data_IF_686897896810
#
_entry.id   IF_686897896810
#
_cell.length_a   1.000
_cell.length_b   1.000
_cell.length_c   1.000
_cell.angle_alpha   90.00
_cell.angle_beta   90.00
_cell.angle_gamma   90.00
#
_symmetry.space_group_name_H-M   'P 1'
#
loop_
_entity.id
_entity.type
_entity.pdbx_description
1 polymer ?
#
# COMPACT_ATOMS: atom_id res chain seq x y z
N UNK A 1 -23.70 19.17 -65.61
CA UNK A 1 -24.13 19.91 -65.34
C UNK A 1 -25.01 18.62 -64.52
N UNK A 2 -24.81 18.38 -63.13
CA UNK A 2 -25.02 19.37 -61.64
C UNK A 2 -26.41 18.06 -61.60
N UNK A 3 -26.36 18.24 -60.17
CA UNK A 3 -25.55 18.43 -58.69
C UNK A 3 -25.94 16.94 -57.68
N UNK A 4 -24.76 16.86 -57.13
CA UNK A 4 -24.81 16.18 -55.87
C UNK A 4 -25.78 16.66 -54.72
N UNK A 5 -26.56 15.88 -54.27
CA UNK A 5 -27.35 15.80 -52.95
C UNK A 5 -27.68 14.96 -52.31
N UNK A 6 -26.99 14.10 -51.49
CA UNK A 6 -26.95 13.07 -50.38
C UNK A 6 -27.40 13.32 -49.12
N UNK A 7 -28.83 12.67 -48.71
CA UNK A 7 -29.66 13.35 -47.69
C UNK A 7 -29.78 11.77 -46.47
N UNK A 8 -28.83 11.06 -46.43
CA UNK A 8 -29.13 9.97 -45.22
C UNK A 8 -29.53 10.08 -44.13
N UNK A 9 -30.74 9.87 -43.68
CA UNK A 9 -31.63 10.32 -42.62
C UNK A 9 -31.47 8.86 -41.81
N UNK A 10 -30.42 8.81 -41.04
CA UNK A 10 -30.28 7.36 -40.08
C UNK A 10 -30.38 8.70 -39.04
N UNK A 11 -32.09 7.85 -38.33
CA UNK A 11 -32.68 8.25 -37.28
C UNK A 11 -32.09 6.71 -36.27
N UNK A 12 -30.90 7.28 -35.43
CA UNK A 12 -30.03 6.77 -34.56
C UNK A 12 -31.59 7.04 -33.03
N UNK A 13 -32.51 5.99 -33.32
CA UNK A 13 -33.16 5.90 -31.65
C UNK A 13 -31.80 4.84 -31.00
N UNK A 14 -30.32 5.09 -30.41
CA UNK A 14 -30.10 4.48 -29.75
C UNK A 14 -30.97 5.11 -28.46
N UNK A 15 -31.73 4.53 -27.59
CA UNK A 15 -32.22 4.07 -26.37
C UNK A 15 -31.21 3.06 -25.99
N UNK A 16 -29.99 4.23 -25.08
CA UNK A 16 -28.99 2.89 -24.49
C UNK A 16 -29.78 2.72 -23.19
N UNK A 17 -30.25 1.63 -23.20
CA UNK A 17 -30.89 1.12 -22.11
C UNK A 17 -29.35 0.80 -21.32
N UNK A 18 -29.56 2.06 -20.24
CA UNK A 18 -28.46 1.99 -19.45
C UNK A 18 -29.47 1.15 -18.15
N UNK A 19 -29.10 -0.24 -17.78
CA UNK A 19 -29.73 -1.86 -17.63
C UNK A 19 -29.11 -1.44 -16.68
N UNK A 20 -29.87 -1.03 -15.32
CA UNK A 20 -29.48 -0.42 -14.15
C UNK A 20 -28.98 -1.67 -13.47
N UNK A 21 -27.56 -1.81 -13.24
CA UNK A 21 -27.36 -2.95 -12.79
C UNK A 21 -27.93 -3.71 -11.81
N UNK A 22 -28.76 -4.44 -11.45
CA UNK A 22 -29.73 -4.97 -9.80
C UNK A 22 -28.38 -5.67 -9.74
N UNK A 23 -28.10 -5.50 -9.06
CA UNK A 23 -26.93 -6.31 -7.67
C UNK A 23 -27.53 -7.07 -7.15
N UNK A 24 -27.96 -8.80 -7.58
CA UNK A 24 -28.53 -9.57 -6.32
C UNK A 24 -28.22 -9.20 -4.86
N UNK A 25 -29.48 -8.61 -4.13
CA UNK A 25 -29.88 -8.34 -2.94
C UNK A 25 -29.47 -9.84 -2.09
N UNK A 26 -27.83 -10.11 -1.70
CA UNK A 26 -27.76 -10.30 -0.75
C UNK A 26 -28.41 -10.12 0.76
N UNK A 27 -28.20 -11.02 1.32
CA UNK A 27 -29.19 -11.05 2.77
C UNK A 27 -28.13 -9.98 3.36
N UNK A 28 -28.86 -9.32 4.38
CA UNK A 28 -28.03 -8.49 5.30
C UNK A 28 -27.26 -8.93 6.28
N UNK A 29 -26.80 -10.03 6.01
CA UNK A 29 -25.97 -11.17 7.04
C UNK A 29 -25.32 -11.86 6.14
N UNK A 30 -25.08 -11.46 4.91
CA UNK A 30 -23.62 -12.15 3.73
C UNK A 30 -23.27 -10.95 3.39
N UNK A 31 -23.95 -9.47 3.61
CA UNK A 31 -23.42 -8.56 3.39
C UNK A 31 -22.12 -7.47 3.96
N UNK A 32 -20.94 -8.07 3.34
CA UNK A 32 -19.81 -7.78 4.26
C UNK A 32 -20.08 -6.01 4.78
N UNK A 33 -20.43 -5.48 3.40
CA UNK A 33 -20.22 -3.61 3.55
C UNK A 33 -21.32 -3.57 4.43
N UNK A 34 -22.32 -3.94 5.00
CA UNK A 34 -23.90 -3.89 5.67
C UNK A 34 -22.80 -3.79 7.14
N UNK A 35 -22.17 -5.28 7.49
CA UNK A 35 -21.65 -5.52 8.52
C UNK A 35 -20.58 -4.64 9.29
N UNK A 36 -19.31 -4.20 8.46
CA UNK A 36 -18.64 -2.77 8.45
C UNK A 36 -19.36 -1.54 8.80
N UNK A 37 -20.99 -1.09 8.42
CA UNK A 37 -20.89 -0.39 8.30
C UNK A 37 -22.16 -0.36 9.93
N UNK A 38 -22.44 -1.40 9.84
CA UNK A 38 -22.87 -1.32 11.17
C UNK A 38 -22.30 -1.60 12.51
N UNK A 39 -20.97 -2.32 12.92
CA UNK A 39 -19.52 -2.17 13.52
C UNK A 39 -19.43 -0.92 13.84
N UNK A 40 -19.40 0.06 12.68
CA UNK A 40 -19.38 1.69 12.76
C UNK A 40 -20.13 2.58 13.43
N UNK A 41 -21.57 2.06 13.14
CA UNK A 41 -22.52 3.06 13.93
C UNK A 41 -22.91 2.81 14.61
N UNK A 42 -22.77 1.67 15.29
CA UNK A 42 -23.22 0.65 16.42
C UNK A 42 -21.90 0.63 17.51
N UNK A 43 -20.98 0.59 17.47
CA UNK A 43 -19.55 0.53 18.22
C UNK A 43 -18.48 1.75 17.87
N UNK A 44 -19.39 2.12 17.28
CA UNK A 44 -18.10 3.58 16.93
C UNK A 44 -16.86 3.26 16.89
N UNK A 45 -16.74 1.93 16.24
CA UNK A 45 -15.17 1.03 15.00
C UNK A 45 -14.50 1.48 14.16
N UNK A 46 -13.29 1.90 14.21
CA UNK A 46 -12.37 2.29 12.91
C UNK A 46 -11.47 0.86 12.19
N UNK A 47 -11.63 -0.07 12.99
CA UNK A 47 -11.52 -1.48 13.21
C UNK A 47 -12.42 -2.76 12.56
N UNK A 48 -11.95 -3.54 11.47
CA UNK A 48 -12.55 -4.49 11.03
C UNK A 48 -11.98 -5.85 10.58
N UNK A 49 -12.99 -6.86 11.31
CA UNK A 49 -12.39 -8.06 10.94
C UNK A 49 -12.25 -8.07 9.08
N UNK A 50 -11.03 -9.16 9.40
CA UNK A 50 -10.62 -9.58 7.49
C UNK A 50 -11.32 -10.05 7.03
N UNK A 51 -12.48 -10.84 7.19
CA UNK A 51 -13.78 -11.66 6.38
C UNK A 51 -14.64 -10.66 6.18
N UNK A 52 -15.32 -9.71 6.97
CA UNK A 52 -15.97 -7.98 6.37
C UNK A 52 -15.63 -7.41 5.41
N UNK A 53 -14.57 -7.03 5.57
CA UNK A 53 -13.22 -6.24 4.24
C UNK A 53 -13.34 -7.75 2.95
N UNK A 54 -13.21 -8.82 3.27
CA UNK A 54 -12.94 -9.64 2.08
C UNK A 54 -14.67 -9.87 1.51
N UNK A 55 -15.64 -10.11 2.40
CA UNK A 55 -16.66 -10.17 1.67
C UNK A 55 -17.42 -8.84 0.95
N UNK A 56 -17.09 -7.66 1.72
CA UNK A 56 -17.24 -6.30 1.04
C UNK A 56 -16.79 -6.33 -0.56
N UNK A 57 -15.34 -6.30 -0.25
CA UNK A 57 -14.63 -6.35 -1.92
C UNK A 57 -14.84 -6.98 -2.70
N UNK A 58 -15.40 -8.52 -2.35
CA UNK A 58 -15.94 -9.36 -3.34
C UNK A 58 -17.51 -10.04 -3.63
N UNK A 59 -17.98 -8.37 -2.96
CA UNK A 59 -19.57 -8.29 -3.62
C UNK A 59 -19.57 -8.00 -4.90
N UNK A 60 -18.91 -7.32 -5.44
CA UNK A 60 -18.94 -6.63 -7.01
C UNK A 60 -18.63 -7.68 -7.87
N UNK A 61 -19.59 -8.14 -8.79
CA UNK A 61 -19.33 -8.66 -10.18
C UNK A 61 -18.01 -7.72 -11.25
N UNK A 62 -17.27 -8.63 -11.82
CA UNK A 62 -16.17 -8.29 -12.88
C UNK A 62 -17.60 -7.72 -13.91
N UNK A 63 -17.31 -6.73 -15.11
CA UNK A 63 -17.19 -5.65 -16.30
C UNK A 63 -16.41 -6.10 -17.29
N UNK A 64 -16.74 -6.59 -18.33
CA UNK A 64 -15.36 -6.85 -19.05
C UNK A 64 -15.59 -5.95 -20.12
N UNK A 65 -16.26 -5.08 -20.12
CA UNK A 65 -16.13 -3.18 -20.70
C UNK A 65 -15.19 -2.92 -20.62
N UNK A 66 -14.81 -2.99 -19.12
CA UNK A 66 -13.56 -2.08 -18.20
C UNK A 66 -12.03 -2.65 -18.74
N UNK A 67 -12.03 -3.66 -19.52
CA UNK A 67 -10.35 -4.00 -20.07
C UNK A 67 -10.60 -3.06 -21.66
N UNK A 68 -11.83 -3.12 -22.45
CA UNK A 68 -11.62 -2.36 -23.54
C UNK A 68 -11.13 -0.47 -22.84
N UNK A 69 -11.76 -0.26 -22.39
CA UNK A 69 -11.08 0.69 -21.53
C UNK A 69 -10.15 1.55 -21.22
N UNK A 70 -9.00 0.43 -20.53
CA UNK A 70 -7.88 0.09 -20.37
C UNK A 70 -7.03 0.38 -21.05
N UNK A 71 -7.24 -0.69 -22.03
CA UNK A 71 -6.55 -1.12 -23.24
C UNK A 71 -6.40 0.59 -24.22
N UNK A 72 -7.36 1.20 -24.22
CA UNK A 72 -7.57 2.45 -25.24
C UNK A 72 -6.52 3.58 -24.69
N UNK A 73 -6.85 3.31 -23.11
CA UNK A 73 -5.85 4.61 -22.45
C UNK A 73 -4.19 4.08 -22.32
N UNK A 74 -4.07 3.07 -22.20
CA UNK A 74 -2.48 2.49 -22.20
C UNK A 74 -1.94 2.63 -23.53
N UNK A 75 -2.72 2.13 -24.81
CA UNK A 75 -2.46 2.70 -26.08
C UNK A 75 -2.16 3.95 -26.64
N UNK A 76 -3.08 4.78 -25.65
CA UNK A 76 -3.16 6.20 -26.38
C UNK A 76 -2.03 6.85 -25.75
N UNK A 77 -1.83 6.73 -24.58
CA UNK A 77 -1.81 7.95 -23.23
C UNK A 77 -0.07 6.85 -22.79
N UNK A 78 0.33 6.16 -22.11
CA UNK A 78 1.24 5.77 -22.00
C UNK A 78 2.54 5.42 -23.41
N UNK A 79 3.34 6.49 -23.07
CA UNK A 79 4.72 6.91 -24.27
C UNK A 79 5.47 6.05 -23.77
N UNK A 80 5.90 5.07 -22.69
CA UNK A 80 7.27 4.10 -22.61
C UNK A 80 6.86 2.97 -23.13
N UNK A 81 5.62 2.64 -23.94
CA UNK A 81 5.51 1.13 -23.93
C UNK A 81 6.48 0.21 -24.44
N UNK A 82 7.34 0.92 -25.67
CA UNK A 82 8.76 0.49 -26.20
C UNK A 82 9.70 -0.13 -24.54
N UNK A 83 9.68 0.84 -24.13
CA UNK A 83 10.32 0.89 -23.23
C UNK A 83 10.68 -0.24 -22.13
N UNK A 84 8.66 -0.48 -21.80
CA UNK A 84 9.10 -1.20 -21.07
C UNK A 84 8.63 -2.95 -21.49
N UNK A 85 9.27 -2.92 -23.08
CA UNK A 85 9.34 -4.81 -23.74
C UNK A 85 10.78 -5.01 -23.07
N UNK A 86 11.61 -3.87 -22.91
CA UNK A 86 13.21 -4.24 -23.75
C UNK A 86 13.04 -4.97 -21.96
N UNK A 87 14.14 -5.90 -22.26
CA UNK A 87 14.60 -6.73 -21.14
C UNK A 87 15.58 -5.50 -20.03
N UNK A 88 15.64 -5.69 -18.60
CA UNK A 88 16.63 -5.30 -17.92
C UNK A 88 17.72 -4.81 -18.35
N UNK A 89 18.42 -3.64 -17.84
CA UNK A 89 20.21 -3.95 -17.82
C UNK A 89 20.21 -4.92 -16.52
N UNK A 90 21.61 -5.16 -16.98
CA UNK A 90 22.29 -6.13 -15.70
C UNK A 90 22.12 -5.51 -14.80
N UNK A 91 21.85 -6.28 -13.47
CA UNK A 91 21.42 -5.51 -12.79
C UNK A 91 20.52 -5.32 -11.52
N UNK A 92 19.08 -5.43 -12.52
CA UNK A 92 18.16 -5.49 -12.81
C UNK A 92 17.28 -6.54 -12.86
N UNK A 93 16.06 -6.98 -12.35
CA UNK A 93 15.73 -8.26 -11.60
C UNK A 93 14.26 -8.23 -12.23
N UNK A 94 13.53 -7.06 -12.43
CA UNK A 94 12.67 -7.13 -13.35
C UNK A 94 12.03 -7.16 -14.53
N UNK A 95 10.52 -7.83 -14.74
CA UNK A 95 10.90 -8.98 -16.26
C UNK A 95 10.45 -7.70 -17.28
N UNK A 96 10.66 -7.49 -18.24
CA UNK A 96 9.88 -6.72 -19.42
C UNK A 96 8.46 -6.94 -19.33
N UNK A 97 7.35 -6.42 -19.91
CA UNK A 97 6.36 -5.70 -19.89
C UNK A 97 5.57 -5.53 -21.24
N UNK A 98 4.77 -6.16 -22.10
CA UNK A 98 4.24 -6.17 -23.44
C UNK A 98 2.49 -5.50 -22.76
N UNK A 99 2.39 -4.54 -22.10
CA UNK A 99 1.17 -4.22 -21.47
C UNK A 99 0.09 -4.50 -21.95
N UNK A 100 0.15 -4.20 -23.45
CA UNK A 100 -1.00 -4.44 -24.34
C UNK A 100 -1.00 -6.00 -24.84
N UNK A 101 -0.18 -6.77 -24.75
CA UNK A 101 -0.47 -7.88 -24.74
C UNK A 101 -0.74 -8.89 -23.49
N UNK A 102 -0.41 -8.26 -22.37
CA UNK A 102 -1.20 -8.62 -21.18
C UNK A 102 -2.14 -8.41 -20.87
N UNK A 103 -2.93 -6.84 -21.23
CA UNK A 103 -4.31 -6.61 -20.98
C UNK A 103 -5.11 -7.40 -22.47
N UNK A 104 -4.42 -7.86 -23.40
CA UNK A 104 -5.28 -8.27 -24.25
C UNK A 104 -5.64 -9.98 -23.68
N UNK A 105 -4.62 -10.60 -23.00
CA UNK A 105 -4.81 -11.81 -22.02
C UNK A 105 -5.53 -11.85 -21.16
N UNK A 106 -5.71 -10.61 -20.54
CA UNK A 106 -6.85 -10.74 -19.47
C UNK A 106 -8.69 -10.48 -20.26
N UNK A 107 -8.44 -10.19 -21.01
CA UNK A 107 -9.92 -10.52 -21.84
C UNK A 107 -9.83 -12.05 -22.06
N UNK A 108 -9.03 -13.02 -21.77
CA UNK A 108 -8.99 -14.44 -21.51
C UNK A 108 -9.50 -15.13 -20.41
N UNK A 109 -9.10 -14.33 -19.60
CA UNK A 109 -8.91 -14.62 -17.94
C UNK A 109 -10.62 -14.38 -17.42
N UNK A 110 -11.16 -15.27 -16.87
CA UNK A 110 -12.46 -15.28 -16.12
C UNK A 110 -11.96 -14.94 -14.61
N UNK A 111 -12.59 -13.77 -14.20
CA UNK A 111 -12.64 -13.01 -12.94
C UNK A 111 -14.28 -12.98 -12.66
N UNK A 112 -14.21 -13.64 -10.85
CA UNK A 112 -15.57 -13.97 -10.49
C UNK A 112 -16.04 -12.38 -9.78
N UNK A 113 -14.54 -11.66 -9.54
CA UNK A 113 -15.11 -10.50 -8.81
C UNK A 113 -14.16 -8.99 -9.77
N UNK A 114 -15.13 -7.53 -9.23
CA UNK A 114 -14.23 -7.03 -9.89
C UNK A 114 -12.77 -6.72 -9.04
N UNK A 115 -12.94 -6.72 -7.85
CA UNK A 115 -11.39 -6.87 -6.91
C UNK A 115 -10.35 -7.61 -7.51
N UNK A 116 -10.56 -8.98 -7.72
CA UNK A 116 -9.34 -9.71 -8.48
C UNK A 116 -9.44 -9.33 -10.11
N UNK A 117 -9.91 -8.56 -11.04
CA UNK A 117 -9.51 -7.74 -12.32
C UNK A 117 -8.28 -6.95 -11.99
N UNK A 118 -9.24 -6.09 -10.91
CA UNK A 118 -8.60 -4.58 -10.62
C UNK A 118 -6.89 -5.00 -9.92
N UNK A 119 -6.87 -5.90 -9.22
CA UNK A 119 -5.80 -6.48 -8.17
C UNK A 119 -4.87 -6.76 -9.41
N UNK A 120 -5.09 -7.65 -10.51
CA UNK A 120 -4.16 -8.22 -11.60
C UNK A 120 -3.59 -6.72 -12.47
N UNK A 121 -5.05 -6.04 -12.67
CA UNK A 121 -4.14 -5.09 -13.61
C UNK A 121 -3.30 -4.11 -12.69
N UNK A 122 -3.73 -3.70 -11.02
CA UNK A 122 -2.67 -3.19 -10.37
C UNK A 122 -1.29 -3.66 -10.19
N UNK A 123 -1.33 -5.44 -10.22
CA UNK A 123 0.01 -6.06 -10.56
C UNK A 123 0.88 -5.56 -11.71
N UNK A 124 -0.10 -5.40 -12.93
CA UNK A 124 0.33 -5.53 -13.99
C UNK A 124 1.50 -4.27 -14.08
N UNK A 125 0.81 -3.31 -13.88
CA UNK A 125 1.53 -2.36 -13.73
C UNK A 125 2.61 -2.20 -12.46
N UNK A 126 2.26 -3.16 -11.45
CA UNK A 126 3.63 -2.64 -10.45
C UNK A 126 4.91 -3.79 -11.14
N UNK A 127 4.57 -4.60 -12.30
CA UNK A 127 5.96 -5.01 -12.95
C UNK A 127 6.67 -4.30 -13.72
N UNK A 128 6.21 -3.50 -14.21
CA UNK A 128 6.73 -1.86 -14.39
C UNK A 128 8.18 -1.37 -13.73
N UNK A 129 8.05 -1.58 -12.82
CA UNK A 129 9.22 -0.92 -11.79
C UNK A 129 9.09 0.52 -11.55
N UNK A 130 7.85 1.19 -11.52
CA UNK A 130 7.65 2.71 -12.31
C UNK A 130 6.91 3.55 -11.00
N UNK A 131 7.46 4.28 -10.32
CA UNK A 131 6.87 5.04 -9.14
C UNK A 131 6.07 5.64 -10.01
N UNK A 132 5.82 6.48 -10.62
CA UNK A 132 5.30 7.28 -11.72
C UNK A 132 3.68 6.56 -12.53
N UNK A 133 3.96 5.36 -12.43
CA UNK A 133 2.92 4.55 -13.56
C UNK A 133 2.19 3.35 -13.06
N UNK A 134 1.49 3.63 -12.46
CA UNK A 134 0.39 2.77 -11.84
C UNK A 134 -0.79 2.55 -11.61
N UNK A 135 -1.65 1.75 -11.61
CA UNK A 135 -2.84 1.63 -11.24
C UNK A 135 -3.31 1.74 -9.92
N UNK A 136 -4.77 2.20 -9.66
CA UNK A 136 -5.34 2.43 -8.83
C UNK A 136 -6.72 2.34 -8.86
N UNK A 137 -7.31 1.82 -7.94
CA UNK A 137 -8.95 1.72 -7.62
C UNK A 137 -9.34 2.12 -6.43
N UNK A 138 -10.48 3.46 -6.63
CA UNK A 138 -10.61 4.21 -5.36
C UNK A 138 -12.18 3.23 -4.72
N UNK A 139 -12.71 2.01 -5.42
CA UNK A 139 -12.96 1.11 -4.95
C UNK A 139 -12.70 -0.03 -3.94
N UNK A 140 -11.14 -0.13 -4.07
CA UNK A 140 -10.47 -0.91 -3.33
C UNK A 140 -9.59 -0.50 -2.36
N UNK A 141 -9.47 0.72 -1.91
CA UNK A 141 -8.50 1.57 -1.28
C UNK A 141 -9.17 2.18 0.31
N UNK A 142 -10.29 1.68 0.38
CA UNK A 142 -10.89 2.46 1.81
C UNK A 142 -10.36 1.45 2.99
N UNK A 143 -9.61 0.32 2.73
CA UNK A 143 -9.40 -0.40 3.70
C UNK A 143 -7.77 -1.00 3.71
N UNK A 144 -7.20 -0.57 4.93
CA UNK A 144 -5.96 -1.43 4.85
C UNK A 144 -5.51 -2.27 6.00
N UNK A 145 -4.61 -3.69 5.85
CA UNK A 145 -4.79 -4.45 6.28
C UNK A 145 -3.01 -4.99 7.45
N UNK A 146 -3.31 -4.76 8.77
CA UNK A 146 -1.86 -4.95 9.70
C UNK A 146 -2.55 -6.01 10.88
N UNK A 147 -1.37 -6.71 11.05
CA UNK A 147 -1.00 -7.80 12.04
C UNK A 147 -0.33 -7.33 12.99
N UNK A 148 -0.25 -5.99 13.61
CA UNK A 148 0.54 -5.55 14.93
C UNK A 148 1.87 -5.39 14.50
N UNK A 149 2.52 -6.12 13.78
CA UNK A 149 4.07 -6.18 13.92
C UNK A 149 4.74 -5.49 12.71
N UNK A 150 5.87 -4.82 12.76
CA UNK A 150 6.55 -4.38 11.68
C UNK A 150 8.30 -4.56 11.67
N UNK A 151 8.73 -4.64 10.99
CA UNK A 151 10.09 -5.26 10.68
C UNK A 151 11.18 -4.08 10.61
N UNK A 152 12.07 -4.33 10.95
CA UNK A 152 13.75 -3.92 9.95
C UNK A 152 14.50 -5.03 9.62
N UNK A 153 15.49 -4.56 8.80
CA UNK A 153 16.31 -5.39 8.41
C UNK A 153 18.05 -5.04 9.04
N UNK A 154 18.93 -6.40 9.56
CA UNK A 154 20.13 -6.02 9.58
C UNK A 154 21.11 -6.72 9.46
N UNK A 155 22.37 -7.01 8.72
CA UNK A 155 23.48 -7.58 8.46
C UNK A 155 24.58 -7.80 9.47
N UNK A 156 24.76 -9.03 9.80
CA UNK A 156 25.39 -9.45 10.65
C UNK A 156 26.27 -10.83 10.21
N UNK A 157 27.91 -10.19 10.41
CA UNK A 157 28.49 -11.39 9.92
C UNK A 157 28.19 -11.56 8.39
N UNK A 158 27.67 -10.87 6.87
CA UNK A 158 27.51 -11.03 5.82
C UNK A 158 26.06 -11.60 5.85
N UNK A 159 25.30 -12.00 6.56
CA UNK A 159 24.39 -12.24 6.94
C UNK A 159 22.88 -11.14 6.92
N UNK A 160 22.25 -11.18 6.01
CA UNK A 160 20.78 -10.20 6.46
C UNK A 160 19.72 -11.17 7.21
N UNK A 161 19.42 -10.62 8.05
CA UNK A 161 18.88 -11.01 9.20
C UNK A 161 17.09 -9.70 9.13
N UNK A 162 16.11 -10.36 9.64
CA UNK A 162 15.17 -9.72 9.83
C UNK A 162 14.11 -9.52 11.59
N UNK A 163 14.40 -8.65 11.64
CA UNK A 163 14.36 -8.50 13.51
C UNK A 163 12.48 -7.91 13.23
N UNK A 164 12.57 -7.73 14.62
CA UNK A 164 10.81 -6.73 15.01
C UNK A 164 11.31 -5.75 15.21
N UNK A 165 10.91 -4.64 14.58
CA UNK A 165 10.91 -3.10 14.84
C UNK A 165 9.96 -2.89 16.16
N UNK A 166 8.96 -3.37 16.27
CA UNK A 166 7.60 -3.07 17.15
C UNK A 166 6.72 -4.08 16.82
N UNK A 167 5.83 -4.28 18.21
CA UNK A 167 4.79 -5.04 18.35
C UNK A 167 4.00 -4.60 19.22
N UNK A 168 2.89 -4.69 18.84
CA UNK A 168 2.01 -3.50 19.50
C UNK A 168 1.19 -4.28 20.40
N UNK A 169 1.21 -5.63 20.19
CA UNK A 169 0.39 -6.84 21.07
C UNK A 169 1.33 -7.29 22.75
N UNK A 170 2.42 -7.70 21.31
CA UNK A 170 3.44 -7.73 22.58
C UNK A 170 4.96 -7.58 22.34
N UNK A 171 5.40 -6.10 23.21
CA UNK A 171 6.85 -5.81 22.99
C UNK A 171 7.41 -6.31 23.58
N UNK A 172 7.74 -7.69 24.17
CA UNK A 172 8.92 -8.47 24.39
C UNK A 172 9.42 -9.51 23.02
N UNK A 173 8.46 -9.38 22.12
CA UNK A 173 9.17 -9.66 20.43
C UNK A 173 10.09 -8.83 19.88
N UNK A 174 9.98 -7.40 20.52
CA UNK A 174 10.84 -6.28 19.86
C UNK A 174 12.79 -6.77 20.27
N UNK A 175 13.16 -6.83 18.51
CA UNK A 175 14.71 -7.29 18.14
C UNK A 175 15.26 -8.63 18.15
N UNK A 176 13.91 -9.13 18.89
CA UNK A 176 14.02 -10.92 17.79
C UNK A 176 14.26 -11.05 16.74
N UNK A 177 14.96 -11.89 15.98
CA UNK A 177 15.04 -12.03 14.71
C UNK A 177 13.67 -12.98 14.23
N UNK A 178 12.83 -12.52 13.44
CA UNK A 178 12.07 -13.22 12.61
C UNK A 178 12.71 -14.07 11.57
N UNK A 179 12.93 -15.77 12.32
CA UNK A 179 13.42 -16.37 11.60
C UNK A 179 12.67 -17.18 9.76
N UNK A 180 11.48 -17.46 10.06
CA UNK A 180 10.32 -17.64 9.39
C UNK A 180 9.12 -17.07 9.07
N UNK A 181 8.17 -16.99 8.64
CA UNK A 181 6.96 -16.74 7.97
C UNK A 181 6.31 -17.43 7.23
N UNK A 182 5.31 -17.77 8.24
CA UNK A 182 4.30 -19.41 7.62
C UNK A 182 5.26 -20.33 7.09
N UNK A 183 6.40 -20.77 8.21
CA UNK A 183 7.08 -21.68 7.90
C UNK A 183 7.85 -21.71 7.01
N UNK A 184 8.07 -20.05 5.76
CA UNK A 184 9.23 -20.19 4.98
C UNK A 184 10.25 -19.38 5.56
N UNK A 185 12.06 -19.12 4.99
CA UNK A 185 12.33 -17.88 5.85
C UNK A 185 11.87 -16.96 5.55
N UNK A 186 12.17 -15.88 6.49
CA UNK A 186 11.49 -14.90 6.48
C UNK A 186 12.49 -13.89 5.42
N UNK A 187 13.64 -13.77 5.30
CA UNK A 187 13.95 -12.73 4.16
C UNK A 187 13.62 -13.35 2.98
N UNK A 188 13.41 -14.28 2.53
CA UNK A 188 12.81 -14.76 1.45
C UNK A 188 11.50 -14.37 1.10
N UNK A 189 10.38 -14.33 2.22
CA UNK A 189 9.24 -13.78 2.02
C UNK A 189 9.03 -12.45 1.66
N UNK A 190 9.74 -11.54 2.44
CA UNK A 190 9.96 -9.92 2.73
C UNK A 190 10.49 -9.89 1.41
N UNK A 191 11.33 -10.70 0.88
CA UNK A 191 12.00 -10.53 -0.69
C UNK A 191 10.99 -10.86 -1.30
N UNK A 192 10.51 -12.10 -1.66
CA UNK A 192 9.44 -11.86 -2.80
C UNK A 192 8.46 -11.00 -3.01
N UNK A 193 7.65 -10.59 -0.90
CA UNK A 193 6.48 -9.16 -1.31
C UNK A 193 7.32 -8.33 -1.76
N UNK A 194 8.58 -7.82 -1.93
CA UNK A 194 9.29 -6.66 -2.16
C UNK A 194 9.32 -6.51 -3.93
N UNK A 195 9.54 -7.82 -4.35
CA UNK A 195 9.51 -7.81 -5.81
C UNK A 195 8.21 -7.67 -6.58
N UNK A 196 7.19 -8.26 -5.95
CA UNK A 196 5.87 -8.69 -6.65
C UNK A 196 4.65 -7.44 -6.38
N UNK A 197 4.98 -6.65 -4.63
CA UNK A 197 3.99 -6.40 -4.58
C UNK A 197 4.44 -4.73 -4.29
N UNK A 198 6.13 -4.41 -4.27
CA UNK A 198 6.16 -2.87 -4.15
C UNK A 198 6.80 -2.57 -5.74
N UNK A 199 6.39 -1.34 -6.43
CA UNK A 199 6.35 -1.13 -7.61
C UNK A 199 7.65 0.24 -7.25
N UNK A 200 7.97 0.58 -6.36
CA UNK A 200 8.15 2.03 -6.11
C UNK A 200 9.98 1.55 -6.47
N UNK A 201 10.70 2.12 -7.50
CA UNK A 201 12.36 1.97 -7.71
C UNK A 201 11.94 0.30 -8.78
N UNK A 202 13.09 0.92 -9.59
CA UNK A 202 14.07 -0.14 -10.07
C UNK A 202 14.85 -1.57 -9.69
N UNK A 203 15.38 -0.70 -8.53
CA UNK A 203 16.44 -1.59 -7.38
C UNK A 203 15.86 -2.36 -6.66
N UNK A 204 15.84 -3.29 -6.53
CA UNK A 204 14.97 -4.40 -5.85
C UNK A 204 15.31 -4.05 -4.21
N UNK A 205 16.83 -3.56 -3.91
CA UNK A 205 17.41 -3.56 -2.26
C UNK A 205 16.40 -2.35 -1.93
N UNK A 206 16.57 -1.51 -2.67
CA UNK A 206 15.15 -0.03 -2.57
C UNK A 206 13.75 -0.46 -2.09
N UNK A 207 13.64 -1.73 -2.97
CA UNK A 207 11.97 -2.02 -2.68
C UNK A 207 12.17 -2.93 -1.54
N UNK A 208 13.10 -3.92 -1.21
CA UNK A 208 13.00 -4.59 -0.36
C UNK A 208 12.81 -3.88 1.38
N UNK A 209 13.78 -2.49 1.21
CA UNK A 209 13.44 -1.47 2.40
C UNK A 209 12.09 -1.37 2.31
N UNK A 210 10.96 -1.11 1.43
CA UNK A 210 10.38 -0.28 1.13
C UNK A 210 8.88 -1.13 1.88
N UNK A 211 9.53 -2.49 1.99
CA UNK A 211 8.69 -3.10 2.59
C UNK A 211 8.49 -3.68 3.64
N UNK A 212 9.82 -3.50 3.99
CA UNK A 212 10.20 -3.15 5.23
C UNK A 212 9.75 -1.79 6.41
N UNK A 213 9.31 -1.13 5.44
CA UNK A 213 9.10 0.34 5.90
C UNK A 213 7.52 0.48 6.74
N UNK A 214 7.57 1.08 7.64
CA UNK A 214 6.07 1.70 8.14
C UNK A 214 5.29 2.66 7.46
N UNK A 215 6.01 3.41 6.35
CA UNK A 215 5.71 4.49 5.44
C UNK A 215 4.53 3.93 4.80
N UNK A 216 3.49 4.56 4.81
CA UNK A 216 2.33 4.42 4.05
C UNK A 216 2.03 4.93 2.83
N UNK A 217 3.06 5.77 2.10
CA UNK A 217 2.91 6.01 0.20
C UNK A 217 3.38 4.46 -0.54
N UNK A 218 3.65 3.60 0.40
CA UNK A 218 4.06 2.32 -0.81
C UNK A 218 3.88 1.62 -0.05
N UNK A 219 3.34 -0.08 -0.50
CA UNK A 219 3.47 -1.19 -0.18
C UNK A 219 4.12 -1.85 1.23
N UNK A 220 3.83 -1.65 1.88
CA UNK A 220 4.62 -1.83 3.16
C UNK A 220 4.07 -3.67 3.22
N UNK A 221 4.93 -4.29 3.89
CA UNK A 221 4.80 -6.01 4.59
C UNK A 221 3.84 -5.76 5.74
N UNK A 222 4.16 -5.09 6.37
CA UNK A 222 3.47 -5.18 7.61
C UNK A 222 2.03 -4.37 7.93
N UNK A 223 1.80 -3.71 6.42
CA UNK A 223 0.77 -2.69 6.29
C UNK A 223 0.20 -2.57 4.90
N UNK A 224 -0.98 -3.73 4.25
CA UNK A 224 -1.21 -4.21 3.19
C UNK A 224 -3.00 -3.28 2.65
N UNK A 225 -2.37 -2.46 1.50
CA UNK A 225 -3.74 -2.00 0.84
C UNK A 225 -4.67 -3.03 0.12
N UNK A 226 -3.98 -4.45 0.08
CA UNK A 226 -4.92 -5.82 -1.08
C UNK A 226 -4.91 -6.67 0.58
N UNK A 227 -6.14 -6.98 0.03
CA UNK A 227 -6.85 -8.17 1.02
C UNK A 227 -5.52 -9.19 0.94
N UNK A 228 -5.11 -9.68 2.16
CA UNK A 228 -3.95 -10.79 2.19
C UNK A 228 -4.23 -11.91 1.85
N UNK A 229 -3.83 -12.74 1.62
CA UNK A 229 -4.48 -14.06 0.80
C UNK A 229 -5.03 -15.10 1.85
N UNK A 230 -4.72 -14.99 3.19
CA UNK A 230 -5.54 -15.92 4.52
C UNK A 230 -5.72 -14.62 5.45
N UNK A 231 -6.43 -14.94 6.62
CA UNK A 231 -6.87 -14.33 7.91
C UNK A 231 -5.98 -13.82 8.77
N UNK A 232 -4.63 -14.70 8.32
CA UNK A 232 -3.51 -15.25 9.82
C UNK A 232 -2.65 -15.20 9.44
N UNK A 233 -1.49 -15.10 9.53
CA UNK A 233 0.01 -15.08 9.48
C UNK A 233 0.81 -15.69 11.10
N UNK A 234 1.79 -16.46 10.56
CA UNK A 234 2.42 -17.01 11.78
C UNK A 234 3.93 -16.44 11.69
N UNK A 235 4.65 -16.15 12.63
CA UNK A 235 6.02 -16.13 12.62
C UNK A 235 6.86 -16.45 13.34
N UNK A 236 7.58 -16.88 13.01
CA UNK A 236 8.61 -17.77 14.40
C UNK A 236 10.25 -16.82 14.71
N UNK A 237 10.00 -16.68 15.99
CA UNK A 237 10.97 -15.55 16.53
C UNK A 237 11.99 -16.52 17.57
N UNK A 238 13.18 -15.71 17.48
CA UNK A 238 14.27 -15.97 18.14
C UNK A 238 14.88 -14.79 18.65
N UNK A 239 14.16 -14.56 19.75
CA UNK A 239 14.90 -13.83 20.85
C UNK A 239 16.14 -14.34 21.43
N UNK A 240 17.41 -13.36 21.61
CA UNK A 240 18.84 -14.13 22.34
C UNK A 240 18.23 -14.76 23.48
N UNK A 241 19.19 -15.69 23.31
CA UNK A 241 19.38 -17.04 24.26
C UNK A 241 18.01 -18.23 24.73
N UNK A 242 17.05 -18.01 23.49
CA UNK A 242 15.60 -18.50 23.79
C UNK A 242 15.55 -19.25 22.30
N UNK A 243 14.83 -20.74 22.77
CA UNK A 243 14.61 -21.55 21.29
C UNK A 243 13.29 -20.61 20.77
N UNK A 244 13.48 -21.15 19.43
CA UNK A 244 12.22 -20.64 18.53
C UNK A 244 11.17 -20.98 18.79
N UNK A 245 10.08 -19.53 19.08
CA UNK A 245 8.76 -19.91 19.43
C UNK A 245 7.79 -18.88 17.75
N UNK A 246 6.72 -19.97 17.91
CA UNK A 246 5.38 -19.00 17.05
C UNK A 246 4.85 -18.01 17.70
N UNK A 247 4.53 -17.49 17.03
CA UNK A 247 3.44 -16.08 16.99
C UNK A 247 2.73 -16.05 15.98
N UNK A 248 1.42 -16.05 16.51
CA UNK A 248 -0.21 -16.18 15.23
C UNK A 248 -0.03 -14.68 15.60
N UNK A 249 -0.74 -13.90 14.67
CA UNK A 249 -1.12 -12.91 14.35
C UNK A 249 -2.47 -13.24 13.34
N UNK A 250 -3.35 -11.95 13.20
CA UNK A 250 -4.72 -12.17 12.17
C UNK A 250 -4.43 -10.81 12.26
N UNK A 251 -4.87 -10.67 10.44
CA UNK A 251 -5.12 -9.25 9.76
C UNK A 251 -5.96 -9.00 10.19
N UNK A 252 -6.00 -7.59 10.99
CA UNK A 252 -6.83 -6.72 11.15
C UNK A 252 -6.84 -5.32 9.66
N UNK A 253 -8.46 -5.48 9.88
CA UNK A 253 -8.68 -3.97 8.68
C UNK A 253 -8.74 -2.80 9.39
N UNK A 254 -8.12 -1.62 9.20
CA UNK A 254 -9.32 -0.32 9.49
C UNK A 254 -9.14 0.54 8.42
N UNK A 255 -10.33 1.38 8.63
CA UNK A 255 -10.34 2.56 7.40
C UNK A 255 -9.72 3.50 7.93
N UNK A 256 -8.67 4.36 6.58
CA UNK A 256 -7.54 5.24 6.93
C UNK A 256 -8.57 6.59 6.77
N UNK A 257 -9.83 6.72 6.22
CA UNK A 257 -10.49 7.99 6.85
C UNK A 257 -12.30 7.48 6.67
N UNK A 258 -12.22 7.96 8.38
CA UNK A 258 -13.93 7.26 8.91
C UNK A 258 -14.42 8.13 8.37
N UNK A 259 -14.39 9.21 7.67
CA UNK A 259 -15.75 10.04 7.01
C UNK A 259 -16.09 9.09 5.64
N UNK A 260 -15.00 7.89 4.86
CA UNK A 260 -15.93 7.09 3.85
C UNK A 260 -16.56 6.12 4.55
N UNK A 261 -16.83 6.20 5.58
CA UNK A 261 -17.84 4.89 6.60
C UNK A 261 -19.13 5.41 6.51
N UNK A 262 -19.38 6.57 6.39
CA UNK A 262 -20.51 6.87 6.15
C UNK A 262 -21.46 7.49 4.96
N UNK A 263 -20.46 6.70 3.60
CA UNK A 263 -21.01 7.05 2.47
C UNK A 263 -21.40 5.74 2.34
N UNK A 264 -21.63 4.71 2.81
CA UNK A 264 -22.39 3.43 2.35
C UNK A 264 -22.76 2.84 3.54
N UNK A 265 -24.21 1.79 3.19
CA UNK A 265 -24.28 1.05 4.56
C UNK A 265 -25.05 -0.49 4.24
N UNK A 266 -24.55 -0.82 2.78
CA UNK A 266 -24.49 -1.99 2.30
C UNK A 266 -23.75 -1.73 0.91
N UNK A 267 -23.09 -3.05 0.48
CA UNK A 267 -22.51 -3.24 -0.69
C UNK A 267 -22.94 -2.17 -1.91
N UNK A 268 -24.33 -2.35 -2.03
CA UNK A 268 -25.12 -1.45 -3.71
C UNK A 268 -24.92 0.27 -2.95
N UNK A 269 -24.80 0.39 -2.00
CA UNK A 269 -24.02 1.45 -1.32
C UNK A 269 -22.62 2.21 -1.92
N UNK A 270 -21.90 1.29 -1.32
CA UNK A 270 -20.34 1.45 -1.39
C UNK A 270 -20.02 1.64 -2.70
N UNK A 271 -21.00 0.71 -3.44
CA UNK A 271 -20.30 0.47 -5.32
C UNK A 271 -20.90 2.27 -6.17
N UNK A 272 -22.39 2.84 -5.37
CA UNK A 272 -22.64 3.44 -5.98
C UNK A 272 -21.73 5.06 -5.55
N UNK A 273 -21.66 5.04 -4.37
CA UNK A 273 -20.87 6.03 -3.81
C UNK A 273 -19.38 6.44 -3.56
N UNK A 274 -18.81 5.10 -3.57
CA UNK A 274 -17.36 4.88 -3.80
C UNK A 274 -16.33 4.42 -5.18
N UNK A 275 -16.93 3.17 -5.49
CA UNK A 275 -16.49 2.93 -6.83
C UNK A 275 -16.90 3.55 -8.15
N UNK A 276 -18.18 4.11 -7.84
CA UNK A 276 -18.83 4.67 -9.61
C UNK A 276 -19.56 5.74 -9.18
N UNK A 277 -18.92 7.12 -8.33
CA UNK A 277 -19.31 7.92 -7.88
C UNK A 277 -20.20 9.11 -8.76
N UNK A 278 -21.43 8.85 -8.87
CA UNK A 278 -22.17 9.63 -9.93
C UNK A 278 -22.12 10.94 -9.89
N UNK A 279 -21.77 11.92 -9.17
CA UNK A 279 -21.85 13.21 -8.59
C UNK A 279 -19.77 13.85 -9.30
N UNK A 280 -19.53 12.95 -9.90
CA UNK A 280 -17.38 13.04 -10.12
C UNK A 280 -17.26 11.98 -8.72
N UNK A 281 -15.88 12.33 -9.11
CA UNK A 281 -14.99 11.77 -7.64
C UNK A 281 -15.16 12.76 -6.61
N UNK A 282 -15.67 12.01 -5.98
CA UNK A 282 -15.37 12.64 -4.10
C UNK A 282 -13.62 13.28 -4.39
N UNK A 283 -13.41 14.63 -3.95
CA UNK A 283 -12.32 14.56 -4.22
C UNK A 283 -11.87 14.11 -2.50
N UNK A 284 -11.27 13.20 -2.53
CA UNK A 284 -10.78 12.53 -1.01
C UNK A 284 -9.45 13.34 -1.29
N UNK A 285 -9.13 14.90 -0.96
CA UNK A 285 -8.22 15.35 -1.10
C UNK A 285 -6.70 14.87 -1.08
N UNK A 286 -5.59 15.08 -1.58
CA UNK A 286 -4.37 14.01 -1.20
C UNK A 286 -4.50 13.75 -0.07
N UNK A 287 -4.56 12.45 0.20
CA UNK A 287 -4.37 12.14 2.23
C UNK A 287 -3.53 13.14 2.72
N UNK A 288 -3.41 14.14 3.89
CA UNK A 288 -2.41 14.92 4.10
C UNK A 288 -1.33 13.98 4.55
N UNK A 289 -0.74 13.94 3.68
CA UNK A 289 0.79 13.39 4.44
C UNK A 289 1.27 13.18 5.56
N UNK A 290 0.90 13.94 6.18
CA UNK A 290 0.46 14.11 7.78
C UNK A 290 -0.25 12.95 8.34
N UNK A 291 -0.04 12.00 8.90
CA UNK A 291 -1.08 11.36 9.98
C UNK A 291 -1.55 12.62 10.53
N UNK A 292 -2.95 12.92 11.12
CA UNK A 292 -3.50 13.72 11.51
C UNK A 292 -3.25 12.91 12.39
N UNK A 293 -2.57 13.21 13.53
CA UNK A 293 -2.92 13.31 14.84
C UNK A 293 -4.23 12.63 15.20
N UNK A 294 -4.94 11.56 15.96
CA UNK A 294 -6.16 11.88 16.39
C UNK A 294 -6.15 13.07 17.38
N UNK A 295 -6.97 14.04 16.00
CA UNK A 295 -7.29 15.44 17.00
C UNK A 295 -8.01 14.86 18.11
N UNK A 296 -7.83 14.49 19.27
CA UNK A 296 -7.68 15.05 20.14
C UNK A 296 -6.72 14.85 21.23
N UNK A 297 -5.30 15.17 21.11
CA UNK A 297 -4.66 15.90 21.85
C UNK A 297 -3.78 17.02 21.06
N UNK A 298 -3.57 18.10 22.03
CA UNK A 298 -3.07 19.69 21.35
C UNK A 298 -1.51 18.94 20.68
N UNK A 299 -0.90 19.99 20.06
CA UNK A 299 0.24 20.41 19.47
C UNK A 299 1.11 20.24 20.56
N UNK A 300 1.44 19.47 21.55
CA UNK A 300 2.29 19.60 22.54
C UNK A 300 2.81 17.65 22.48
N UNK A 301 2.27 16.68 21.75
CA UNK A 301 2.39 15.42 22.07
C UNK A 301 3.47 14.72 21.23
N UNK A 302 3.45 15.27 20.08
CA UNK A 302 4.92 14.50 19.22
C UNK A 302 6.15 14.41 20.02
N UNK A 303 6.17 16.00 20.82
CA UNK A 303 7.80 16.18 21.96
C UNK A 303 6.79 14.78 23.24
N UNK A 304 6.39 14.63 23.34
CA UNK A 304 6.11 13.72 24.50
C UNK A 304 5.99 12.21 23.84
N UNK A 305 5.65 11.97 22.44
CA UNK A 305 5.61 10.76 21.74
C UNK A 305 7.43 10.45 21.70
N UNK A 306 7.97 11.37 21.74
CA UNK A 306 9.57 11.46 21.95
C UNK A 306 9.76 11.40 23.18
N UNK A 307 9.14 12.33 24.14
CA UNK A 307 10.02 11.80 25.88
C UNK A 307 9.51 10.80 26.55
N UNK A 308 8.21 9.91 25.58
CA UNK A 308 8.33 8.28 26.16
C UNK A 308 9.75 7.68 25.51
N UNK A 309 10.72 7.93 25.34
CA UNK A 309 11.78 6.97 24.99
C UNK A 309 12.50 6.57 25.92
N UNK A 310 12.24 4.98 24.86
CA UNK A 310 12.88 4.15 25.75
C UNK A 310 14.47 4.40 25.77
N UNK A 311 14.94 4.56 26.75
CA UNK A 311 16.29 5.48 27.22
C UNK A 311 17.71 4.36 26.27
N UNK A 312 17.35 3.42 25.60
CA UNK A 312 18.07 3.18 24.47
C UNK A 312 18.06 3.37 22.90
N UNK A 313 17.71 4.63 22.72
CA UNK A 313 17.19 5.38 22.05
C UNK A 313 17.46 7.08 22.03
N UNK A 314 18.87 7.37 21.04
CA UNK A 314 18.97 8.81 21.24
C UNK A 314 18.57 9.26 19.97
N UNK A 315 17.86 10.56 20.01
CA UNK A 315 17.95 11.52 18.69
C UNK A 315 18.62 11.71 18.81
N UNK A 316 19.43 11.65 17.17
CA UNK A 316 20.61 12.90 16.89
C UNK A 316 20.38 14.11 16.37
N UNK A 317 19.77 14.23 15.17
CA UNK A 317 18.72 15.29 14.96
C UNK A 317 17.68 15.18 13.85
N UNK A 318 16.80 15.83 13.93
CA UNK A 318 15.61 16.04 13.10
C UNK A 318 16.03 16.93 11.92
N UNK A 319 15.96 16.49 10.86
CA UNK A 319 15.52 17.89 9.43
C UNK A 319 14.23 17.78 8.95
N UNK A 320 13.47 18.37 9.49
CA UNK A 320 12.22 18.83 9.15
C UNK A 320 11.42 17.49 9.14
N UNK A 321 9.94 17.25 7.83
CA UNK A 321 9.55 16.31 7.66
C UNK A 321 10.43 15.34 6.33
N UNK A 322 11.89 15.38 6.65
CA UNK A 322 12.31 14.68 5.44
C UNK A 322 13.49 13.36 6.05
N UNK A 323 14.26 14.23 7.21
CA UNK A 323 15.60 13.12 7.50
C UNK A 323 15.29 13.24 9.06
N UNK A 324 15.88 11.77 9.53
CA UNK A 324 16.22 12.07 11.47
C UNK A 324 17.13 10.77 11.54
N UNK A 325 18.14 11.51 12.24
CA UNK A 325 19.29 10.74 12.72
C UNK A 325 19.04 10.18 13.99
N UNK A 326 19.39 9.00 14.57
CA UNK A 326 19.41 8.13 15.56
C UNK A 326 20.09 7.32 15.66
N UNK A 327 20.43 6.94 17.23
CA UNK A 327 21.79 6.21 17.92
C UNK A 327 20.75 4.89 18.51
N UNK A 328 21.08 3.97 18.38
CA UNK A 328 20.77 2.81 19.33
C UNK A 328 21.98 1.88 20.17
N UNK A 329 22.27 1.98 21.24
CA UNK A 329 23.36 0.93 21.27
C UNK A 329 24.59 1.28 20.89
N UNK A 330 25.10 0.16 19.47
CA UNK A 330 25.99 0.29 19.27
C UNK A 330 26.10 0.68 17.78
N UNK A 331 24.95 0.77 17.20
CA UNK A 331 24.48 1.35 15.41
C UNK A 331 23.62 2.45 15.61
N UNK A 332 24.17 3.50 14.59
CA UNK A 332 23.25 4.27 13.72
C UNK A 332 22.17 4.08 13.10
N UNK A 333 20.98 4.86 13.40
CA UNK A 333 19.83 4.69 11.63
C UNK A 333 19.55 5.81 11.72
N UNK A 334 19.39 6.24 9.84
CA UNK A 334 19.11 7.41 9.18
C UNK A 334 17.93 6.84 8.89
N UNK A 335 16.97 7.69 8.93
CA UNK A 335 15.58 7.03 8.29
C UNK A 335 15.17 9.00 7.34
N UNK A 336 15.09 8.33 6.31
CA UNK A 336 14.37 9.04 5.13
C UNK A 336 13.40 8.79 5.13
N UNK A 337 12.19 10.28 5.84
CA UNK A 337 10.80 10.01 5.51
C UNK A 337 9.84 10.46 3.76
N UNK A 338 10.94 10.62 3.12
CA UNK A 338 10.54 11.29 1.81
C UNK A 338 11.46 11.57 0.64
N UNK A 339 11.32 11.50 -0.61
CA UNK A 339 12.30 11.61 -1.31
C UNK A 339 12.11 13.52 -1.95
N UNK A 340 11.09 13.75 -1.31
CA UNK A 340 10.28 15.33 -1.50
C UNK A 340 10.97 15.90 -0.69
N UNK A 341 11.41 16.61 0.13
CA UNK A 341 11.32 17.83 1.38
C UNK A 341 10.39 18.75 0.90
N UNK A 342 9.53 18.29 1.26
CA UNK A 342 8.72 19.81 1.39
C UNK A 342 8.24 20.77 2.90
N UNK A 343 9.03 21.96 3.09
CA UNK A 343 9.35 22.89 4.19
C UNK A 343 9.48 23.97 3.85
N UNK A 344 8.78 24.96 5.00
CA UNK A 344 8.80 26.26 4.68
C UNK A 344 10.07 27.19 4.43
N UNK A 345 11.01 26.49 4.92
CA UNK A 345 12.19 26.64 4.91
C UNK A 345 12.91 26.13 3.54
N UNK A 346 13.53 27.09 2.89
CA UNK A 346 14.13 26.98 1.13
C UNK A 346 15.18 25.60 1.08
N UNK A 347 15.03 25.07 0.37
CA UNK A 347 16.31 23.58 -0.21
C UNK A 347 17.72 24.32 0.04
N UNK A 348 18.28 25.18 0.71
CA UNK A 348 19.53 25.99 0.42
C UNK A 348 20.27 25.05 1.44
N UNK A 349 20.01 24.71 2.82
CA UNK A 349 20.84 24.39 4.11
C UNK A 349 20.42 23.01 4.42
N UNK A 350 19.40 22.35 3.34
CA UNK A 350 19.38 20.81 3.67
C UNK A 350 20.28 20.05 3.64
N UNK A 351 21.00 19.87 2.34
CA UNK A 351 22.23 19.18 2.28
C UNK A 351 23.21 19.66 3.22
N UNK A 352 23.73 20.36 3.34
CA UNK A 352 24.66 20.29 4.86
C UNK A 352 24.15 20.26 5.92
N UNK A 353 22.86 20.19 6.63
CA UNK A 353 21.95 19.60 7.61
C UNK A 353 22.33 18.07 7.61
N UNK A 354 21.65 17.19 6.39
CA UNK A 354 22.35 15.65 6.20
C UNK A 354 23.31 15.64 6.62
N UNK A 355 24.44 16.48 5.95
CA UNK A 355 26.03 16.11 6.13
C UNK A 355 26.27 16.05 7.21
N UNK A 356 25.69 17.18 8.66
CA UNK A 356 25.95 17.59 9.76
C UNK A 356 25.53 16.25 10.48
N UNK A 357 24.09 16.30 10.17
CA UNK A 357 23.98 14.54 10.87
C UNK A 357 24.30 13.00 10.67
N UNK A 358 25.54 13.32 9.76
CA UNK A 358 26.13 12.16 9.68
C UNK A 358 27.23 12.22 10.72
N UNK A 359 28.00 13.49 10.33
CA UNK A 359 28.99 13.75 11.05
C UNK A 359 28.48 13.53 12.61
N UNK A 360 27.15 13.83 12.83
CA UNK A 360 27.48 13.80 14.98
C UNK A 360 26.82 12.05 14.96
N UNK A 361 26.27 11.60 14.00
CA UNK A 361 26.62 9.90 13.86
C UNK A 361 27.82 9.69 14.36
N UNK A 362 28.74 9.64 13.22
CA UNK A 362 30.15 9.63 13.41
C UNK A 362 31.06 10.07 14.59
N UNK A 363 30.67 11.12 15.26
CA UNK A 363 31.04 11.79 16.83
C UNK A 363 30.76 11.07 17.57
N UNK A 364 29.22 10.37 17.36
CA UNK A 364 29.20 9.51 18.82
C UNK A 364 29.80 8.01 18.11
N UNK A 365 30.22 7.70 17.68
CA UNK A 365 31.21 6.52 17.57
C UNK A 365 30.71 5.42 16.66
N UNK A 366 29.50 5.84 15.97
CA UNK A 366 28.69 5.16 14.73
C UNK A 366 29.85 5.07 13.90
N UNK A 367 29.57 3.57 13.11
CA UNK A 367 30.61 3.45 11.97
C UNK A 367 29.98 2.97 10.47
N UNK A 368 30.18 3.46 9.42
CA UNK A 368 30.11 3.21 8.47
C UNK A 368 30.23 2.05 8.10
N UNK A 369 29.32 1.24 7.92
CA UNK A 369 29.32 -0.31 7.83
C UNK A 369 29.75 -0.58 6.51
#
# INVERSE_FOLDING_TARGET
>A
MDFYVVFFLFLFAFAVNVQSYLIPREEPNSDGCARIYNEFITKKKTNFSYADVNDCYKSFPFDKDAIDTLSGLVGGFYVFLDKAKEPPQPGFDFRPVDLKAELENFRTKSYSTLYDFTTDVKHLFYDLKDSHTLFGSYCFTTFFFHTNMTFYSVVNNGEQKIKVFDDTIDQSNIDCEVTHIDGQQAFKVIYEFANNSVYASRDLGVRFNIALDRAYKFPSFAVRSEIPERSDITYTLKCDNKNAFDVKRNWNAFAQNSIILNEFNNSKSYFDNICNPTNGIIQIGPSSTAFQEIKAAPPDDFNKIVEQQDKSITTIKIIDSFVSFFKTQDFGIVKFFTESPTGPEEPINMLTDIIQGFKELENMGVKKV
#
